data_IF_233804611469
#
_entry.id   IF_233804611469
#
_cell.length_a   1.000
_cell.length_b   1.000
_cell.length_c   1.000
_cell.angle_alpha   90.00
_cell.angle_beta   90.00
_cell.angle_gamma   90.00
#
_symmetry.space_group_name_H-M   'P 1'
#
loop_
_entity.id
_entity.type
_entity.pdbx_description
1 polymer ?
#
# COMPACT_ATOMS: atom_id res chain seq x y z
N UNK A 1 24.61 -10.55 -24.86
CA UNK A 1 24.31 -11.32 -23.34
C UNK A 1 24.54 -10.10 -22.19
N UNK A 2 25.14 -9.21 -22.31
CA UNK A 2 25.36 -8.45 -20.95
C UNK A 2 24.24 -7.39 -20.97
N UNK A 3 23.45 -6.97 -21.64
CA UNK A 3 22.49 -6.14 -21.15
C UNK A 3 20.98 -7.13 -20.61
N UNK A 4 21.07 -8.24 -20.18
CA UNK A 4 20.49 -9.23 -19.65
C UNK A 4 20.44 -9.22 -17.71
N UNK A 5 21.90 -9.18 -18.08
CA UNK A 5 22.56 -9.24 -16.74
C UNK A 5 21.70 -7.79 -15.89
N UNK A 6 22.37 -6.77 -16.88
CA UNK A 6 21.91 -5.44 -16.43
C UNK A 6 20.78 -5.25 -15.46
N UNK A 7 19.85 -5.81 -16.20
CA UNK A 7 17.97 -5.34 -16.19
C UNK A 7 18.56 -6.41 -14.88
N UNK A 8 18.86 -7.71 -14.80
CA UNK A 8 18.42 -8.62 -13.92
C UNK A 8 19.09 -8.29 -12.58
N UNK A 9 20.27 -7.27 -12.22
CA UNK A 9 20.99 -6.94 -10.99
C UNK A 9 19.96 -6.04 -10.52
N UNK A 10 19.51 -4.69 -11.37
CA UNK A 10 18.43 -3.77 -11.57
C UNK A 10 17.08 -4.36 -10.55
N UNK A 11 16.83 -4.88 -11.03
CA UNK A 11 15.60 -5.63 -10.60
C UNK A 11 15.58 -6.17 -8.95
N UNK A 12 16.64 -6.92 -8.83
CA UNK A 12 16.75 -7.53 -7.55
C UNK A 12 17.50 -6.74 -6.48
N UNK A 13 17.65 -5.34 -7.21
CA UNK A 13 17.89 -4.65 -5.93
C UNK A 13 16.77 -4.02 -5.65
N UNK A 14 15.76 -3.35 -6.46
CA UNK A 14 14.56 -2.80 -6.05
C UNK A 14 13.71 -3.69 -5.40
N UNK A 15 13.52 -5.10 -5.93
CA UNK A 15 12.93 -5.97 -5.11
C UNK A 15 13.28 -6.26 -3.41
N UNK A 16 14.85 -6.26 -3.40
CA UNK A 16 15.58 -5.95 -2.13
C UNK A 16 14.62 -4.88 -1.18
N UNK A 17 15.08 -3.65 -1.74
CA UNK A 17 14.95 -2.24 -1.06
C UNK A 17 13.20 -2.18 -0.97
N UNK A 18 12.23 -2.86 -1.69
CA UNK A 18 10.57 -2.42 -1.22
C UNK A 18 9.83 -3.86 -1.13
N UNK A 19 10.68 -5.20 -1.18
CA UNK A 19 9.65 -6.19 -0.45
C UNK A 19 9.38 -6.26 0.80
N UNK A 20 9.53 -5.49 1.87
CA UNK A 20 8.77 -5.18 2.85
C UNK A 20 7.58 -4.27 2.77
N UNK A 21 7.74 -3.27 2.63
CA UNK A 21 6.95 -2.03 1.96
C UNK A 21 5.86 -2.66 1.04
N UNK A 22 5.87 -4.03 0.39
CA UNK A 22 5.00 -3.87 -0.51
C UNK A 22 4.68 -5.34 0.25
N UNK A 23 4.94 -6.01 0.76
CA UNK A 23 3.98 -6.76 1.54
C UNK A 23 3.53 -6.69 2.78
N UNK A 24 3.86 -5.64 3.25
CA UNK A 24 3.10 -5.19 4.49
C UNK A 24 1.84 -4.70 3.93
N UNK A 25 1.87 -4.06 2.70
CA UNK A 25 0.69 -3.07 2.31
C UNK A 25 -0.13 -4.40 1.73
N UNK A 26 0.19 -5.52 1.11
CA UNK A 26 -0.55 -6.49 0.85
C UNK A 26 -1.49 -7.03 1.84
N UNK A 27 -0.68 -7.46 3.16
CA UNK A 27 -0.66 -8.44 4.15
C UNK A 27 -1.50 -7.30 5.07
N UNK A 28 -1.45 -5.87 5.19
CA UNK A 28 -2.52 -5.06 5.84
C UNK A 28 -3.98 -4.74 5.25
N UNK A 29 -4.23 -5.37 3.98
CA UNK A 29 -5.73 -5.34 2.97
C UNK A 29 -5.68 -6.58 3.43
N UNK A 30 -5.34 -8.10 2.87
CA UNK A 30 -6.03 -9.36 2.91
C UNK A 30 -5.89 -9.90 4.63
N UNK A 31 -5.33 -9.48 5.36
CA UNK A 31 -4.83 -10.01 6.82
C UNK A 31 -4.61 -11.46 6.78
N UNK A 32 -4.12 -12.06 5.48
CA UNK A 32 -3.70 -13.61 5.25
C UNK A 32 -2.69 -13.27 4.59
N UNK A 33 -1.17 -14.59 5.43
CA UNK A 33 -0.16 -14.64 4.91
C UNK A 33 0.22 -14.80 3.35
N UNK A 34 -0.84 -16.08 2.94
CA UNK A 34 -0.57 -16.79 1.36
C UNK A 34 -0.90 -15.43 0.66
N UNK A 35 -2.37 -15.17 0.49
CA UNK A 35 -2.65 -14.16 0.07
C UNK A 35 -1.71 -12.67 -0.33
N UNK A 36 -1.01 -12.41 1.00
CA UNK A 36 -0.55 -11.34 0.88
C UNK A 36 1.10 -11.85 0.20
N UNK A 37 1.62 -12.79 -0.06
CA UNK A 37 2.85 -13.61 -1.12
C UNK A 37 2.72 -13.69 -1.76
N UNK A 38 1.29 -13.42 -2.17
CA UNK A 38 0.95 -13.66 -4.08
C UNK A 38 0.53 -12.31 -4.85
N UNK A 39 -0.59 -11.67 -3.77
CA UNK A 39 -0.12 -10.17 -4.27
C UNK A 39 0.79 -9.60 -4.06
N UNK A 40 1.76 -9.92 -3.46
CA UNK A 40 3.85 -9.24 -3.29
C UNK A 40 3.97 -9.93 -5.09
N UNK A 41 4.02 -11.00 -4.63
CA UNK A 41 4.40 -11.65 -6.12
C UNK A 41 4.21 -10.96 -7.76
N UNK A 42 3.17 -10.88 -7.77
CA UNK A 42 1.95 -10.28 -8.74
C UNK A 42 2.21 -8.90 -8.86
N UNK A 43 2.39 -8.58 -7.68
CA UNK A 43 3.07 -6.98 -8.16
C UNK A 43 4.34 -6.66 -8.43
N UNK A 44 5.26 -7.18 -7.82
CA UNK A 44 6.61 -7.50 -8.91
C UNK A 44 6.79 -8.06 -9.79
N UNK A 45 5.92 -8.86 -10.21
CA UNK A 45 5.88 -9.37 -11.80
C UNK A 45 5.07 -7.84 -13.01
N UNK A 46 4.34 -7.38 -12.14
CA UNK A 46 3.77 -6.42 -12.52
C UNK A 46 4.98 -5.35 -13.12
N UNK A 47 6.09 -5.06 -12.01
CA UNK A 47 6.85 -4.17 -11.69
C UNK A 47 7.97 -4.42 -13.39
N UNK A 48 8.46 -5.95 -13.32
CA UNK A 48 9.16 -6.40 -14.33
C UNK A 48 8.74 -6.38 -15.84
N UNK A 49 7.28 -6.15 -15.49
CA UNK A 49 6.84 -6.29 -17.03
C UNK A 49 7.19 -4.98 -17.71
N UNK A 50 7.34 -3.86 -16.72
CA UNK A 50 7.00 -2.30 -16.45
C UNK A 50 8.23 -1.27 -16.86
N UNK A 51 9.25 -2.27 -16.04
CA UNK A 51 10.59 -2.05 -15.40
C UNK A 51 11.68 -1.31 -16.77
N UNK A 52 11.08 -1.32 -17.69
CA UNK A 52 11.81 -0.53 -18.87
C UNK A 52 11.42 0.83 -19.32
N UNK A 53 10.04 1.04 -18.81
CA UNK A 53 9.66 2.16 -19.00
C UNK A 53 9.55 3.05 -17.74
N UNK A 54 10.32 2.85 -17.19
CA UNK A 54 10.53 3.45 -15.57
C UNK A 54 11.50 4.43 -15.70
N UNK A 55 11.65 5.18 -15.73
CA UNK A 55 12.60 6.78 -15.78
C UNK A 55 12.78 6.91 -14.68
N UNK A 56 12.53 7.45 -13.88
CA UNK A 56 12.29 7.84 -12.63
C UNK A 56 11.87 6.98 -11.33
N UNK A 57 13.32 6.42 -10.78
CA UNK A 57 13.51 6.04 -9.25
C UNK A 57 12.32 6.43 -8.18
N UNK A 58 12.37 7.67 -8.10
CA UNK A 58 11.40 8.39 -6.92
C UNK A 58 9.97 7.83 -7.14
N UNK A 59 9.20 7.70 -8.08
CA UNK A 59 8.06 7.32 -8.46
C UNK A 59 8.27 5.94 -8.48
N UNK A 60 9.03 5.39 -8.28
CA UNK A 60 8.83 3.57 -7.93
C UNK A 60 8.15 3.38 -6.73
N UNK A 61 8.69 4.07 -5.80
CA UNK A 61 8.17 3.67 -4.21
C UNK A 61 6.50 3.55 -3.67
N UNK A 62 6.15 4.72 -5.00
CA UNK A 62 4.56 5.48 -4.80
C UNK A 62 3.58 4.08 -5.46
N UNK A 63 4.44 3.62 -6.93
CA UNK A 63 4.05 3.02 -8.22
C UNK A 63 3.66 1.76 -7.69
N UNK A 64 4.56 0.87 -6.82
CA UNK A 64 4.19 -0.33 -6.07
C UNK A 64 3.57 -0.65 -4.96
N UNK A 65 3.13 0.02 -4.22
CA UNK A 65 2.26 0.07 -3.29
C UNK A 65 1.28 0.89 -4.03
N UNK A 66 0.96 1.15 -5.06
CA UNK A 66 -0.46 1.31 -5.73
C UNK A 66 -1.03 -0.17 -6.36
N UNK A 67 0.46 -0.51 -7.21
CA UNK A 67 -0.06 -1.73 -7.56
C UNK A 67 -0.30 -3.03 -6.49
N UNK A 68 0.57 -2.82 -5.68
CA UNK A 68 0.56 -3.75 -4.23
C UNK A 68 -1.06 -4.15 -3.66
N UNK A 69 -1.54 -2.75 -3.77
CA UNK A 69 -3.08 -2.43 -2.56
C UNK A 69 -4.40 -2.68 -3.84
N UNK A 70 -4.08 -2.59 -5.20
CA UNK A 70 -5.18 -2.87 -5.90
C UNK A 70 -5.20 -4.46 -6.37
N UNK A 71 -4.54 -4.75 -6.49
CA UNK A 71 -4.21 -6.41 -6.40
C UNK A 71 -4.52 -7.41 -5.20
N UNK A 72 -4.27 -6.84 -3.86
CA UNK A 72 -4.68 -6.96 -3.03
C UNK A 72 -6.12 -7.24 -2.91
N UNK A 73 -6.78 -5.98 -3.24
CA UNK A 73 -8.36 -6.16 -3.61
C UNK A 73 -8.98 -6.63 -4.96
N UNK A 74 -8.07 -7.33 -5.33
CA UNK A 74 -8.53 -7.61 -6.80
C UNK A 74 -8.62 -9.21 -6.63
N UNK A 75 -7.36 -9.87 -5.35
CA UNK A 75 -7.57 -11.05 -4.83
C UNK A 75 -9.02 -11.64 -3.49
N UNK A 76 -9.29 -10.52 -3.05
CA UNK A 76 -10.18 -10.71 -2.04
C UNK A 76 -11.40 -10.62 -2.80
N UNK A 77 -11.30 -10.06 -3.93
CA UNK A 77 -12.94 -9.96 -4.90
C UNK A 77 -13.17 -11.23 -5.37
N UNK A 78 -12.10 -11.89 -6.16
CA UNK A 78 -12.45 -13.10 -6.34
C UNK A 78 -12.44 -13.90 -5.36
N UNK A 79 -11.60 -14.34 -4.52
CA UNK A 79 -12.19 -14.72 -3.20
C UNK A 79 -14.10 -15.38 -2.81
N UNK A 80 -14.21 -13.80 -2.58
CA UNK A 80 -15.76 -13.78 -2.37
C UNK A 80 -16.70 -14.11 -3.82
N UNK A 81 -16.26 -14.51 -4.48
CA UNK A 81 -17.33 -14.82 -6.15
C UNK A 81 -17.09 -16.09 -6.12
N UNK A 82 -15.81 -16.97 -5.25
CA UNK A 82 -15.92 -18.48 -5.11
C UNK A 82 -16.14 -19.13 -3.79
N UNK A 83 -17.69 -20.04 -4.13
CA UNK A 83 -18.35 -20.39 -2.82
C UNK A 83 -17.61 -21.63 -2.45
N UNK A 84 -16.70 -21.24 -1.64
CA UNK A 84 -16.41 -22.14 -0.77
C UNK A 84 -17.26 -23.94 -0.19
N UNK A 85 -16.60 -25.23 -0.95
CA UNK A 85 -17.40 -26.19 -0.34
C UNK A 85 -16.09 -26.66 0.87
N UNK A 86 -16.65 -26.75 2.06
CA UNK A 86 -15.94 -27.65 3.19
C UNK A 86 -14.76 -26.62 3.88
N UNK A 87 -14.83 -26.06 5.02
CA UNK A 87 -13.97 -27.15 5.99
C UNK A 87 -12.56 -26.98 5.64
N UNK A 88 -11.60 -26.26 6.35
CA UNK A 88 -10.35 -26.85 6.71
C UNK A 88 -9.88 -25.96 7.67
N UNK A 89 -9.47 -26.25 8.95
CA UNK A 89 -8.49 -25.44 9.99
C UNK A 89 -7.15 -24.34 9.02
N UNK A 90 -6.83 -22.78 9.40
CA UNK A 90 -5.66 -23.34 10.46
C UNK A 90 -5.57 -22.00 10.84
N UNK A 91 -5.55 -21.26 12.03
CA UNK A 91 -5.29 -20.17 13.02
C UNK A 91 -3.68 -19.79 12.42
N UNK A 92 -3.02 -18.87 12.01
CA UNK A 92 -1.35 -18.92 11.90
C UNK A 92 -1.27 -17.35 12.32
N UNK A 93 -0.94 -17.53 13.47
CA UNK A 93 -0.60 -16.42 14.35
C UNK A 93 1.40 -16.51 13.48
N UNK A 94 1.75 -15.65 13.42
CA UNK A 94 3.18 -15.30 13.02
C UNK A 94 3.73 -14.01 12.61
N UNK A 95 4.37 -13.66 14.01
CA UNK A 95 4.17 -12.42 13.21
C UNK A 95 5.93 -11.89 13.33
N UNK A 96 6.66 -11.76 12.57
CA UNK A 96 8.66 -11.23 12.65
C UNK A 96 8.28 -10.31 13.35
N UNK A 97 8.58 -10.23 14.27
CA UNK A 97 9.09 -8.64 15.24
C UNK A 97 10.31 -8.70 15.29
N UNK A 98 10.96 -7.53 14.26
CA UNK A 98 11.71 -6.70 14.50
C UNK A 98 11.78 -5.39 14.64
N UNK A 99 10.78 -5.07 14.96
CA UNK A 99 10.39 -3.41 15.04
C UNK A 99 10.91 -3.01 16.46
N UNK A 100 12.16 -2.19 15.97
CA UNK A 100 12.88 -0.65 16.80
C UNK A 100 11.95 -0.01 17.64
N UNK A 101 11.89 0.17 18.97
CA UNK A 101 10.61 0.72 19.69
C UNK A 101 10.53 2.58 19.19
N UNK A 102 11.88 2.90 18.10
CA UNK A 102 11.76 4.01 17.28
C UNK A 102 10.53 3.98 16.31
N UNK A 103 10.44 2.77 15.63
CA UNK A 103 8.99 2.44 14.81
C UNK A 103 7.87 2.22 14.96
N UNK A 104 7.80 1.49 16.55
CA UNK A 104 6.88 1.63 16.84
C UNK A 104 6.13 2.74 17.43
N UNK A 105 6.76 3.80 17.83
CA UNK A 105 6.37 5.01 18.56
C UNK A 105 6.11 6.08 17.58
N UNK A 106 6.83 6.30 16.10
CA UNK A 106 6.70 6.83 15.31
C UNK A 106 5.47 6.22 14.39
N UNK A 107 4.92 4.81 14.21
CA UNK A 107 3.48 4.85 13.68
C UNK A 107 2.22 4.81 14.47
N UNK A 108 2.95 4.94 16.06
CA UNK A 108 1.84 5.45 17.04
C UNK A 108 1.19 6.69 16.82
N UNK A 109 2.87 7.72 16.34
CA UNK A 109 2.56 8.96 16.58
C UNK A 109 1.89 9.39 15.08
N UNK A 110 2.15 8.87 14.37
CA UNK A 110 1.74 9.16 12.50
C UNK A 110 0.06 8.53 12.91
N UNK A 111 -0.27 7.77 13.22
CA UNK A 111 -2.08 6.92 13.75
C UNK A 111 -2.49 7.86 14.47
N UNK A 112 -2.18 8.56 15.97
CA UNK A 112 -2.82 9.59 16.47
C UNK A 112 -2.78 10.95 15.78
N UNK A 113 -1.69 11.33 14.99
CA UNK A 113 -2.25 12.47 14.42
C UNK A 113 -3.20 12.41 13.20
N UNK A 114 -3.03 11.35 12.12
CA UNK A 114 -4.18 11.18 11.51
C UNK A 114 -5.58 10.92 12.13
N UNK A 115 -5.35 10.69 13.47
CA UNK A 115 -7.45 10.61 14.15
C UNK A 115 -7.01 11.99 14.88
N UNK A 116 -6.30 12.81 14.88
CA UNK A 116 -6.82 13.88 15.00
C UNK A 116 -7.13 14.89 13.88
N UNK A 117 -7.38 14.51 12.92
CA UNK A 117 -7.65 15.15 11.61
C UNK A 117 -9.47 15.33 11.76
N UNK A 118 -9.70 16.54 10.75
CA UNK A 118 -11.32 16.73 10.58
C UNK A 118 -11.85 15.46 9.90
N UNK A 119 -12.79 14.76 10.51
CA UNK A 119 -13.78 13.44 9.70
C UNK A 119 -13.30 13.31 8.04
N UNK A 120 -13.70 14.15 7.48
CA UNK A 120 -13.62 14.32 5.90
C UNK A 120 -12.01 14.38 5.43
N UNK A 121 -11.27 14.89 5.87
CA UNK A 121 -9.75 14.93 5.68
C UNK A 121 -9.15 12.92 6.05
N UNK A 122 -9.65 12.96 7.24
CA UNK A 122 -9.26 11.62 7.56
C UNK A 122 -9.78 10.25 6.69
N UNK A 123 -10.92 10.53 6.38
CA UNK A 123 -11.89 9.27 5.70
C UNK A 123 -10.98 9.04 4.61
N UNK A 124 -10.83 10.61 3.63
CA UNK A 124 -10.13 10.55 2.35
C UNK A 124 -8.25 10.18 2.18
N UNK A 125 -8.42 10.47 3.30
CA UNK A 125 -6.80 9.77 3.19
C UNK A 125 -6.54 8.52 3.98
N UNK A 126 -7.34 7.82 4.90
CA UNK A 126 -7.14 6.82 4.84
C UNK A 126 -7.41 5.17 3.99
N UNK A 127 -8.51 6.06 3.39
CA UNK A 127 -9.25 5.05 2.03
C UNK A 127 -7.82 5.47 0.89
N UNK A 128 -7.12 6.94 0.55
CA UNK A 128 -5.94 6.58 0.05
C UNK A 128 -4.74 6.24 0.62
N UNK A 129 -4.48 5.77 2.08
CA UNK A 129 -3.50 4.84 2.61
C UNK A 129 -3.44 3.61 2.40
N UNK A 130 -4.53 3.24 2.64
CA UNK A 130 -5.19 1.72 2.90
C UNK A 130 -5.24 0.94 1.95
N UNK A 131 -5.93 1.53 0.42
CA UNK A 131 -6.77 0.88 -0.28
C UNK A 131 -6.11 1.18 -1.22
N UNK A 132 -5.49 2.41 -1.61
CA UNK A 132 -4.37 3.15 -2.37
C UNK A 132 -5.49 3.62 -3.79
N UNK A 133 -6.88 4.41 -3.44
CA UNK A 133 -7.76 4.69 -4.64
C UNK A 133 -7.21 5.31 -4.94
N UNK A 134 -7.44 5.58 -6.94
CA UNK A 134 -7.06 7.05 -7.53
C UNK A 134 -8.14 7.39 -6.86
N UNK A 135 -7.78 9.10 -7.60
CA UNK A 135 -8.82 10.51 -7.40
C UNK A 135 -10.29 9.92 -7.64
N UNK A 136 -10.21 8.92 -8.79
CA UNK A 136 -11.64 9.17 -9.37
C UNK A 136 -12.42 7.79 -8.63
N UNK A 137 -11.95 6.99 -8.10
CA UNK A 137 -12.45 6.04 -7.32
C UNK A 137 -12.27 6.37 -6.06
N UNK A 138 -11.59 7.49 -5.18
CA UNK A 138 -12.42 8.32 -4.22
C UNK A 138 -13.05 8.98 -4.38
N UNK A 139 -13.60 9.67 -5.43
CA UNK A 139 -14.92 10.53 -6.15
C UNK A 139 -16.18 9.64 -6.19
N UNK A 140 -15.97 8.55 -6.79
CA UNK A 140 -17.01 7.67 -6.77
C UNK A 140 -17.55 7.12 -5.16
N UNK A 141 -16.64 6.84 -4.51
CA UNK A 141 -16.58 6.03 -3.36
C UNK A 141 -17.49 7.03 -2.40
N UNK A 142 -16.84 7.94 -2.33
CA UNK A 142 -17.35 9.66 -1.54
C UNK A 142 -18.58 10.08 -1.96
N UNK A 143 -18.81 9.84 -3.17
CA UNK A 143 -19.90 10.60 -4.34
C UNK A 143 -19.17 12.18 -3.99
N UNK A 144 -18.02 12.51 -4.59
CA UNK A 144 -17.25 13.66 -4.54
C UNK A 144 -17.29 14.22 -5.90
N UNK A 145 -16.86 15.69 -5.87
CA UNK A 145 -16.50 15.87 -7.32
C UNK A 145 -14.94 15.81 -7.36
N UNK A 146 -14.03 15.43 -8.33
CA UNK A 146 -12.57 14.88 -8.59
C UNK A 146 -11.83 16.25 -7.80
N UNK A 147 -12.47 17.70 -8.15
CA UNK A 147 -12.12 18.89 -7.50
C UNK A 147 -11.94 18.56 -6.08
N UNK A 148 -13.12 18.59 -5.42
CA UNK A 148 -13.18 18.36 -3.82
C UNK A 148 -12.03 17.06 -3.31
N UNK A 149 -11.98 16.18 -4.47
CA UNK A 149 -10.79 14.48 -3.70
C UNK A 149 -9.47 15.57 -3.75
N UNK A 150 -8.89 16.28 -4.58
CA UNK A 150 -7.63 16.87 -4.79
C UNK A 150 -7.37 17.70 -3.50
N UNK A 151 -8.66 19.00 -3.08
CA UNK A 151 -8.22 20.19 -2.06
C UNK A 151 -8.60 19.09 -1.02
N UNK A 152 -9.21 18.33 -0.54
CA UNK A 152 -9.27 17.58 0.46
C UNK A 152 -8.44 16.64 0.93
N UNK A 153 -7.43 15.99 -0.34
CA UNK A 153 -6.55 15.41 -0.09
C UNK A 153 -5.10 16.28 0.31
N UNK A 154 -5.20 17.26 -0.89
CA UNK A 154 -4.00 18.16 -0.35
C UNK A 154 -4.26 19.00 1.01
N UNK A 155 -5.09 19.34 1.45
CA UNK A 155 -5.74 19.92 3.18
C UNK A 155 -5.25 18.90 3.79
N UNK A 156 -5.44 17.53 3.49
CA UNK A 156 -5.32 16.49 4.62
C UNK A 156 -3.99 16.29 4.80
N UNK A 157 -3.06 15.98 3.78
CA UNK A 157 -1.54 16.08 3.90
C UNK A 157 -0.65 17.17 4.87
N UNK A 158 -1.29 18.71 4.13
CA UNK A 158 -1.02 20.11 4.61
C UNK A 158 -1.28 19.96 6.27
N UNK A 159 -2.37 19.56 7.02
CA UNK A 159 -2.41 19.26 8.43
C UNK A 159 -1.96 18.19 8.78
N UNK A 160 -1.62 16.90 7.86
CA UNK A 160 -0.80 16.17 8.88
C UNK A 160 0.43 16.32 8.88
N UNK A 161 1.13 17.36 7.55
CA UNK A 161 2.23 17.71 8.16
C UNK A 161 2.84 18.49 8.91
N UNK A 162 1.76 19.56 9.43
CA UNK A 162 2.18 20.29 10.09
C UNK A 162 1.46 19.71 11.59
N UNK A 163 0.89 18.59 11.76
CA UNK A 163 0.99 18.24 13.05
C UNK A 163 2.23 17.43 13.77
N UNK A 164 2.30 16.77 13.03
CA UNK A 164 3.79 15.72 13.18
C UNK A 164 4.75 16.63 13.47
N UNK A 165 5.23 17.84 12.72
CA UNK A 165 5.89 18.93 13.27
C UNK A 165 5.76 19.22 14.79
N UNK A 166 4.45 20.00 14.96
CA UNK A 166 4.25 19.57 16.07
C UNK A 166 4.61 18.46 17.33
N UNK A 167 4.25 17.32 17.06
CA UNK A 167 4.43 15.88 17.86
C UNK A 167 5.91 15.40 17.88
N UNK A 168 6.79 15.74 16.92
CA UNK A 168 7.78 14.80 16.86
C UNK A 168 9.02 16.18 17.13
#
# INVERSE_FOLDING_TARGET
MDDIISAQESFQDIYCMFYKKVYRIAFSITKDVHLAEDVLQETFLKFYQKAEQIEDMEKISGWLGTVAARTAIDFLRKEQKTPCPLDELSISQGGNVEQTAEYEWLKETISQEIRKLKPKYREILELKLYYDLKEQELAQQLKLSKGTVKTRLHRARRTLKVSLKDAM
#
